data_IF_241370999137
#
_entry.id   IF_241370999137
#
_cell.length_a   1.000
_cell.length_b   1.000
_cell.length_c   1.000
_cell.angle_alpha   90.00
_cell.angle_beta   90.00
_cell.angle_gamma   90.00
#
_symmetry.space_group_name_H-M   'P 1'
#
loop_
_entity.id
_entity.type
_entity.pdbx_description
1 polymer ?
#
# COMPACT_ATOMS: atom_id res chain seq x y z
N UNK A 1 -29.73 10.43 -21.31
CA UNK A 1 -29.61 8.84 -21.00
C UNK A 1 -30.02 8.09 -22.50
N UNK A 2 -28.58 6.91 -22.74
CA UNK A 2 -28.76 6.28 -23.77
C UNK A 2 -29.30 4.93 -23.66
N UNK A 3 -29.61 3.84 -24.12
CA UNK A 3 -30.38 2.60 -23.81
C UNK A 3 -30.06 1.85 -25.32
N UNK A 4 -29.10 1.27 -25.19
CA UNK A 4 -28.77 -0.49 -25.91
C UNK A 4 -30.08 -1.43 -25.95
N UNK A 5 -30.65 -1.39 -27.16
CA UNK A 5 -31.96 -1.91 -27.48
C UNK A 5 -31.70 -3.69 -27.54
N UNK A 6 -30.40 -4.23 -27.33
CA UNK A 6 -30.43 -5.48 -27.54
C UNK A 6 -29.31 -5.98 -26.67
N UNK A 7 -29.62 -7.45 -26.19
CA UNK A 7 -28.96 -8.10 -24.95
C UNK A 7 -27.18 -8.17 -24.89
N UNK A 8 -26.10 -7.65 -24.78
CA UNK A 8 -24.96 -7.72 -24.86
C UNK A 8 -24.98 -9.01 -23.54
N UNK A 9 -23.65 -10.07 -24.30
CA UNK A 9 -23.48 -11.16 -23.95
C UNK A 9 -22.33 -10.92 -22.87
N UNK A 10 -22.69 -10.72 -21.63
CA UNK A 10 -21.10 -9.98 -20.84
C UNK A 10 -20.99 -12.03 -20.29
N UNK A 11 -19.68 -11.66 -19.40
CA UNK A 11 -18.99 -13.02 -18.65
C UNK A 11 -18.50 -12.54 -17.51
N UNK A 12 -18.47 -13.09 -16.26
CA UNK A 12 -18.11 -12.87 -15.28
C UNK A 12 -16.97 -14.54 -14.81
N UNK A 13 -15.80 -13.76 -14.10
CA UNK A 13 -15.18 -14.74 -13.77
C UNK A 13 -14.66 -14.73 -12.10
N UNK A 14 -14.52 -15.41 -11.24
CA UNK A 14 -14.47 -15.37 -10.02
C UNK A 14 -12.76 -15.60 -9.49
N UNK A 15 -11.94 -14.80 -9.02
CA UNK A 15 -10.72 -14.85 -8.49
C UNK A 15 -10.43 -14.07 -7.05
N UNK A 16 -10.31 -14.75 -6.57
CA UNK A 16 -9.75 -14.56 -4.59
C UNK A 16 -8.54 -13.86 -4.08
N UNK A 17 -8.44 -13.89 -2.88
CA UNK A 17 -7.38 -13.34 -1.94
C UNK A 17 -6.96 -12.14 -2.78
N UNK A 18 -7.13 -11.47 -4.05
CA UNK A 18 -6.60 -10.31 -4.29
C UNK A 18 -7.09 -9.48 -5.61
N UNK A 19 -8.48 -8.48 -5.51
CA UNK A 19 -9.29 -8.27 -6.16
C UNK A 19 -8.94 -7.10 -6.67
N UNK A 20 -8.03 -6.56 -8.12
CA UNK A 20 -8.22 -5.85 -8.73
C UNK A 20 -7.56 -6.25 -10.20
N UNK A 21 -7.16 -5.69 -11.92
CA UNK A 21 -6.34 -6.12 -13.10
C UNK A 21 -6.16 -4.58 -13.73
N UNK A 22 -4.98 -4.48 -14.02
CA UNK A 22 -4.23 -3.47 -15.09
C UNK A 22 -3.73 -4.17 -16.10
N UNK A 23 -4.96 -4.01 -17.05
CA UNK A 23 -4.68 -4.12 -18.72
C UNK A 23 -4.22 -2.20 -18.75
N UNK A 24 -2.80 -2.11 -19.66
CA UNK A 24 -2.89 -0.81 -20.51
C UNK A 24 -3.91 -0.58 -21.30
N UNK A 25 -3.97 0.78 -21.36
CA UNK A 25 -4.91 1.64 -22.01
C UNK A 25 -6.65 1.46 -21.77
N UNK A 26 -7.23 0.63 -20.50
CA UNK A 26 -8.01 0.55 -19.85
C UNK A 26 -7.62 0.12 -18.05
N UNK A 27 -8.22 0.87 -17.28
CA UNK A 27 -7.61 1.05 -15.87
C UNK A 27 -8.34 0.24 -14.70
N UNK A 28 -8.06 -0.66 -13.78
CA UNK A 28 -8.26 -1.22 -12.80
C UNK A 28 -7.02 -1.81 -12.06
N UNK A 29 -6.54 -2.38 -11.04
CA UNK A 29 -4.85 -2.78 -10.65
C UNK A 29 -4.62 -4.51 -10.28
N UNK A 30 -3.44 -4.72 -11.21
CA UNK A 30 -3.04 -6.32 -11.32
C UNK A 30 -2.88 -7.10 -10.03
N UNK A 31 -3.89 -8.06 -10.25
CA UNK A 31 -3.37 -9.69 -8.96
C UNK A 31 -4.28 -10.86 -9.50
N UNK A 32 -3.50 -11.52 -8.73
CA UNK A 32 -3.88 -13.48 -9.28
C UNK A 32 -4.60 -13.96 -7.55
N UNK A 33 -5.60 -14.84 -7.74
CA UNK A 33 -5.62 -15.95 -6.61
C UNK A 33 -4.57 -17.08 -6.12
N UNK A 34 -4.01 -17.73 -4.86
CA UNK A 34 -3.29 -18.31 -5.26
C UNK A 34 -1.51 -17.43 -4.27
N UNK A 35 -1.98 -16.44 -3.35
CA UNK A 35 -0.97 -16.26 -2.37
C UNK A 35 -1.75 -17.17 -1.33
N UNK A 36 -0.73 -18.12 -0.81
CA UNK A 36 -1.10 -18.81 0.12
C UNK A 36 -0.78 -18.53 1.55
N UNK A 37 -1.63 -17.61 2.14
CA UNK A 37 -0.86 -16.67 3.60
C UNK A 37 -1.15 -18.10 4.44
N UNK A 38 -0.53 -18.47 5.21
CA UNK A 38 -0.69 -19.31 6.24
C UNK A 38 -1.75 -18.17 7.29
N UNK A 39 -2.77 -18.50 7.89
CA UNK A 39 -3.36 -18.04 8.97
C UNK A 39 -2.97 -18.20 10.20
N UNK A 40 -1.59 -18.02 10.47
CA UNK A 40 -1.22 -18.35 12.02
C UNK A 40 -1.70 -17.51 13.17
N UNK A 41 -2.18 -17.70 13.80
CA UNK A 41 -3.00 -16.60 15.03
C UNK A 41 -1.40 -16.14 15.89
N UNK A 42 -1.48 -15.48 16.27
CA UNK A 42 -0.69 -14.61 17.55
C UNK A 42 0.47 -15.26 17.95
N UNK A 43 1.75 -15.51 17.69
CA UNK A 43 2.70 -15.58 18.55
C UNK A 43 3.58 -14.33 19.24
N UNK A 44 3.97 -14.12 20.15
CA UNK A 44 4.64 -13.11 20.28
C UNK A 44 6.50 -13.01 20.08
N UNK A 45 6.04 -13.21 18.63
CA UNK A 45 7.80 -13.27 18.26
C UNK A 45 7.84 -13.03 16.75
N UNK A 46 6.51 -12.69 15.61
CA UNK A 46 6.82 -12.34 14.22
C UNK A 46 6.99 -11.14 14.15
N UNK A 47 8.00 -10.74 12.64
CA UNK A 47 8.45 -9.62 12.51
C UNK A 47 7.39 -9.08 11.44
N UNK A 48 6.52 -8.14 12.20
CA UNK A 48 5.50 -7.27 11.56
C UNK A 48 6.37 -6.51 10.01
N UNK A 49 5.89 -6.76 8.99
CA UNK A 49 6.58 -6.54 8.21
C UNK A 49 6.08 -5.38 7.54
N UNK A 50 4.55 -5.30 7.20
CA UNK A 50 3.94 -3.70 7.22
C UNK A 50 2.76 -4.11 7.86
N UNK A 51 1.75 -2.98 8.17
CA UNK A 51 0.70 -2.75 9.06
C UNK A 51 0.14 -1.26 9.31
N UNK A 52 -0.09 -1.39 10.28
CA UNK A 52 -0.21 0.48 10.73
C UNK A 52 1.13 0.24 11.39
N UNK A 53 1.52 1.70 11.74
CA UNK A 53 2.78 2.23 11.39
C UNK A 53 2.97 1.70 13.70
N UNK A 54 2.31 2.30 14.10
CA UNK A 54 2.16 1.26 16.02
C UNK A 54 2.91 -0.06 15.58
N UNK A 55 2.08 -1.04 14.78
CA UNK A 55 2.97 -2.23 14.81
C UNK A 55 4.15 -2.90 14.29
N UNK A 56 4.70 -2.11 13.27
CA UNK A 56 5.96 -2.09 12.72
C UNK A 56 6.59 -1.61 13.26
N UNK A 57 6.38 -0.64 13.78
CA UNK A 57 7.69 0.50 14.38
C UNK A 57 8.19 -0.38 15.64
N UNK A 58 6.86 -1.41 16.09
CA UNK A 58 7.18 -1.97 17.23
C UNK A 58 8.03 -3.38 16.90
N UNK A 59 8.00 -3.41 15.84
CA UNK A 59 8.91 -5.00 15.83
C UNK A 59 9.91 -4.54 14.71
N UNK A 60 10.29 -3.56 14.76
CA UNK A 60 11.75 -3.18 14.14
C UNK A 60 13.40 -3.30 15.01
N UNK A 61 14.05 -3.73 13.88
CA UNK A 61 15.84 -4.12 14.43
C UNK A 61 16.06 -2.54 14.85
N UNK A 62 17.43 -2.35 15.09
CA UNK A 62 18.13 -0.93 15.50
C UNK A 62 18.47 -0.46 13.87
N UNK A 63 18.60 -0.68 12.70
CA UNK A 63 19.07 -0.47 12.04
C UNK A 63 17.65 -0.17 10.63
N UNK A 64 16.49 -0.58 11.11
CA UNK A 64 15.16 -0.54 10.42
C UNK A 64 14.22 0.43 11.04
N UNK A 65 13.24 1.28 10.32
CA UNK A 65 11.91 2.10 10.33
C UNK A 65 11.19 1.75 10.11
N UNK A 66 9.47 2.02 10.33
CA UNK A 66 8.71 1.85 9.60
C UNK A 66 8.34 3.38 9.01
N UNK A 67 7.95 2.88 7.29
CA UNK A 67 8.33 3.97 6.48
C UNK A 67 6.68 4.08 6.26
N UNK A 68 6.47 5.27 6.54
CA UNK A 68 5.00 5.89 5.95
C UNK A 68 4.49 5.55 4.78
N UNK A 69 3.64 4.79 4.22
CA UNK A 69 3.28 5.43 2.39
C UNK A 69 1.05 4.80 2.31
N UNK A 70 0.66 6.09 2.31
CA UNK A 70 1.38 7.11 2.35
C UNK A 70 1.86 7.99 3.43
N UNK A 71 2.79 8.74 3.00
CA UNK A 71 3.59 10.20 4.26
C UNK A 71 2.55 10.19 5.10
N UNK A 72 3.01 10.84 6.54
CA UNK A 72 2.01 11.05 7.43
C UNK A 72 1.81 12.21 7.29
N UNK A 73 2.02 13.26 6.69
CA UNK A 73 1.61 14.61 6.57
C UNK A 73 0.25 14.24 5.77
N UNK A 74 0.79 13.67 4.89
CA UNK A 74 -0.88 13.34 4.38
C UNK A 74 -2.34 12.49 5.34
N UNK A 75 -1.63 11.56 5.87
CA UNK A 75 -2.32 10.59 6.84
C UNK A 75 -2.93 11.59 7.63
N UNK A 76 -2.33 12.50 8.19
CA UNK A 76 -3.21 13.82 9.20
C UNK A 76 -4.03 14.35 8.06
N UNK A 77 -3.58 15.14 7.13
CA UNK A 77 -4.57 15.38 6.33
C UNK A 77 -6.24 15.26 6.08
N UNK A 78 -6.15 13.83 6.22
CA UNK A 78 -7.42 12.75 6.00
C UNK A 78 -7.83 12.21 7.08
N UNK A 79 -7.28 13.41 8.23
CA UNK A 79 -7.26 12.47 9.72
C UNK A 79 -7.22 11.21 10.06
N UNK A 80 -6.60 11.09 9.40
CA UNK A 80 -5.78 9.32 10.34
C UNK A 80 -4.36 9.84 10.87
N UNK A 81 -4.42 8.94 12.34
CA UNK A 81 -2.92 8.87 13.65
C UNK A 81 -2.21 8.44 12.59
N UNK A 82 -0.85 9.36 13.14
CA UNK A 82 0.13 8.78 13.16
C UNK A 82 0.26 7.13 13.28
N UNK A 83 -0.08 6.79 14.35
CA UNK A 83 -0.24 5.52 14.79
C UNK A 83 -0.89 4.05 13.79
N UNK A 84 -1.76 5.00 13.32
CA UNK A 84 -2.85 4.12 12.66
C UNK A 84 -2.55 4.52 10.76
N UNK A 85 -1.76 5.30 10.34
CA UNK A 85 -0.92 5.62 9.11
C UNK A 85 -0.79 4.08 8.96
N UNK A 86 -1.02 3.70 7.41
CA UNK A 86 -0.12 2.20 6.93
C UNK A 86 1.15 2.42 6.85
N UNK A 87 2.53 1.62 6.70
CA UNK A 87 3.33 1.45 7.19
C UNK A 87 4.63 0.36 6.72
N UNK A 88 5.55 0.27 5.94
CA UNK A 88 6.01 -0.71 5.54
C UNK A 88 7.72 -0.93 6.15
N UNK A 89 7.96 -1.91 6.82
CA UNK A 89 9.46 -2.12 7.34
C UNK A 89 10.44 -2.36 6.40
N UNK A 90 11.46 -0.99 6.31
CA UNK A 90 12.66 -1.19 5.76
C UNK A 90 14.13 -0.58 6.43
N UNK A 91 15.31 -0.88 5.84
CA UNK A 91 16.11 0.00 6.49
C UNK A 91 16.37 1.06 6.80
N UNK A 92 17.15 1.70 7.23
CA UNK A 92 17.09 3.33 7.30
C UNK A 92 18.09 3.60 6.31
N UNK A 93 19.17 2.76 5.29
CA UNK A 93 19.56 3.15 4.10
C UNK A 93 18.37 3.25 3.14
N UNK A 94 17.51 2.34 3.06
CA UNK A 94 16.53 1.79 1.95
C UNK A 94 15.63 3.43 2.07
N UNK A 95 15.23 3.62 3.62
CA UNK A 95 14.31 4.67 3.74
C UNK A 95 14.93 5.76 3.16
N UNK A 96 16.54 5.79 3.19
CA UNK A 96 16.89 7.50 2.50
C UNK A 96 16.52 7.29 1.00
N UNK A 97 16.47 6.62 0.47
CA UNK A 97 16.48 6.72 -1.06
C UNK A 97 14.83 6.41 -1.66
N UNK A 98 13.71 6.27 -0.82
CA UNK A 98 12.36 6.48 -1.31
C UNK A 98 11.47 7.82 -1.61
N UNK A 99 10.75 7.78 -2.01
CA UNK A 99 10.39 9.46 -2.72
C UNK A 99 9.86 10.30 -1.86
N UNK A 100 9.28 9.73 -0.36
CA UNK A 100 8.78 10.58 0.60
C UNK A 100 9.70 11.13 1.69
N UNK A 101 11.43 10.89 1.64
CA UNK A 101 12.15 11.13 2.31
C UNK A 101 12.53 12.32 2.96
N UNK A 102 12.44 12.63 4.22
CA UNK A 102 12.88 13.87 4.62
C UNK A 102 11.98 15.09 3.90
N UNK A 103 13.21 15.61 3.03
CA UNK A 103 12.83 17.13 2.17
C UNK A 103 11.71 16.77 0.79
N UNK A 104 11.80 15.62 0.25
CA UNK A 104 11.06 14.90 -0.37
C UNK A 104 9.84 14.54 -0.18
N UNK A 105 9.70 14.08 0.94
CA UNK A 105 7.69 14.33 1.98
C UNK A 105 7.14 15.73 1.74
N UNK A 106 7.98 16.91 1.47
CA UNK A 106 7.11 18.26 1.71
C UNK A 106 6.82 18.20 -0.37
N UNK A 107 7.97 18.01 -1.15
CA UNK A 107 7.62 17.85 -2.82
C UNK A 107 6.63 16.91 -2.73
N UNK A 108 6.80 15.81 -2.53
CA UNK A 108 5.86 14.64 -2.80
C UNK A 108 4.02 15.38 -2.23
N UNK A 109 4.09 16.07 -0.91
CA UNK A 109 2.95 16.60 -0.87
C UNK A 109 2.11 17.38 -1.86
N UNK A 110 3.50 18.16 -2.64
CA UNK A 110 2.96 18.92 -3.52
C UNK A 110 2.53 18.72 -5.02
N UNK A 111 3.40 17.27 -5.62
CA UNK A 111 3.39 17.14 -6.29
C UNK A 111 1.90 15.82 -6.65
N UNK A 112 1.52 15.46 -5.76
CA UNK A 112 0.58 14.39 -5.37
C UNK A 112 -0.97 15.36 -4.86
N UNK A 113 -0.89 16.53 -5.35
CA UNK A 113 -1.81 17.41 -4.96
C UNK A 113 -3.33 16.89 -5.33
N UNK A 114 -4.49 16.57 -5.02
CA UNK A 114 -5.83 16.34 -5.57
C UNK A 114 -5.29 14.60 -5.41
N UNK A 115 -4.47 13.94 -5.64
CA UNK A 115 -4.55 12.64 -5.41
C UNK A 115 -4.70 12.15 -4.15
N UNK A 116 -6.33 10.80 -4.37
CA UNK A 116 -6.19 10.11 -3.17
C UNK A 116 -5.24 9.10 -2.30
N UNK A 117 -5.79 9.07 -0.81
CA UNK A 117 -4.98 7.97 -0.54
C UNK A 117 -4.21 6.65 -1.08
N UNK A 118 -5.73 6.21 -1.64
CA UNK A 118 -5.10 4.82 -2.88
C UNK A 118 -4.22 4.95 -4.05
N UNK A 119 -3.96 6.38 -4.29
CA UNK A 119 -3.22 6.94 -5.74
C UNK A 119 -1.82 7.40 -5.05
N UNK A 120 -1.86 8.25 -3.83
CA UNK A 120 -0.55 8.28 -3.18
C UNK A 120 0.45 6.91 -2.80
N UNK A 121 -0.76 5.94 -1.78
CA UNK A 121 -0.32 4.78 -2.09
C UNK A 121 0.49 4.09 -2.99
N UNK A 122 -0.37 4.38 -4.25
CA UNK A 122 0.26 3.42 -5.25
C UNK A 122 1.09 4.16 -5.88
N UNK A 123 1.60 5.81 -5.95
CA UNK A 123 3.18 5.84 -6.09
C UNK A 123 4.13 5.52 -5.15
N UNK A 124 3.53 5.16 -4.20
CA UNK A 124 4.85 4.66 -3.16
C UNK A 124 5.30 3.49 -2.99
N UNK A 125 4.07 2.76 -3.20
CA UNK A 125 4.29 1.08 -3.85
C UNK A 125 5.32 0.85 -5.20
N UNK A 126 4.79 2.06 -6.00
CA UNK A 126 5.87 1.81 -7.45
C UNK A 126 7.07 2.21 -6.93
N UNK A 127 6.95 3.40 -6.55
CA UNK A 127 8.75 3.18 -5.87
C UNK A 127 9.46 2.40 -5.44
N UNK A 128 8.73 1.83 -4.16
CA UNK A 128 9.65 0.52 -3.34
C UNK A 128 9.60 -0.04 -4.15
N UNK A 129 9.32 -0.43 -5.68
CA UNK A 129 9.35 -1.58 -6.49
C UNK A 129 10.65 -1.25 -7.47
N UNK A 130 10.43 0.13 -7.89
CA UNK A 130 11.73 0.64 -9.01
C UNK A 130 12.90 0.35 -7.58
N UNK A 131 12.97 0.99 -6.77
CA UNK A 131 13.91 1.31 -6.47
C UNK A 131 14.98 -0.12 -5.52
N UNK A 132 13.79 -1.01 -5.39
CA UNK A 132 13.96 -2.00 -4.59
C UNK A 132 13.73 -3.32 -5.30
N UNK A 133 13.08 -3.44 -6.16
CA UNK A 133 12.95 -4.68 -6.96
C UNK A 133 11.08 -5.35 -5.81
N UNK A 134 11.64 -6.33 -5.54
CA UNK A 134 10.66 -7.57 -4.80
C UNK A 134 11.00 -7.54 -3.63
N UNK A 135 12.26 -7.17 -2.89
CA UNK A 135 12.79 -7.09 -1.71
C UNK A 135 11.66 -6.97 -0.50
N UNK A 136 10.98 -6.06 -0.54
CA UNK A 136 9.30 -5.59 0.27
C UNK A 136 8.26 -6.21 -0.22
N UNK A 137 8.11 -7.21 -0.81
CA UNK A 137 6.85 -7.82 -1.27
C UNK A 137 5.95 -8.41 -0.31
N UNK A 138 6.53 -8.71 1.27
CA UNK A 138 5.93 -9.47 2.22
C UNK A 138 5.60 -7.93 2.78
N UNK A 139 6.04 -6.74 3.22
CA UNK A 139 5.35 -6.21 3.50
C UNK A 139 4.71 -5.25 3.32
N UNK A 140 4.57 -5.21 1.64
CA UNK A 140 3.74 -4.31 1.18
C UNK A 140 2.67 -4.94 1.02
N UNK A 141 2.54 -6.42 1.07
CA UNK A 141 1.40 -6.86 0.99
C UNK A 141 0.65 -6.63 1.96
N UNK A 142 1.60 -7.42 3.36
CA UNK A 142 0.81 -6.92 4.52
C UNK A 142 0.25 -5.33 4.49
N UNK A 143 1.08 -4.26 4.30
CA UNK A 143 0.45 -2.60 4.28
C UNK A 143 -0.61 -2.88 3.42
N UNK A 144 -0.67 -3.28 2.31
CA UNK A 144 -1.60 -2.99 1.24
C UNK A 144 -2.98 -3.79 2.04
N UNK A 145 -3.06 -4.49 2.48
CA UNK A 145 -4.32 -5.28 3.25
C UNK A 145 -4.65 -4.55 4.47
N UNK A 146 -3.62 -3.97 5.37
CA UNK A 146 -4.24 -3.21 6.64
C UNK A 146 -4.80 -2.29 5.42
N UNK A 147 -3.91 -1.09 4.83
CA UNK A 147 -4.48 -0.39 4.36
C UNK A 147 -6.29 -0.52 3.34
N UNK A 148 -6.27 -1.39 3.05
CA UNK A 148 -8.09 -1.52 1.96
C UNK A 148 -8.58 -1.87 3.46
N UNK A 149 -8.33 -2.05 4.60
CA UNK A 149 -9.52 -1.67 6.04
C UNK A 149 -9.84 -0.21 6.69
N UNK A 150 -8.98 0.43 5.83
CA UNK A 150 -9.17 1.56 6.48
C UNK A 150 -9.95 2.37 5.56
N UNK A 151 -11.17 3.51 6.57
CA UNK A 151 -12.48 3.71 5.87
C UNK A 151 -11.79 5.32 4.67
N UNK A 152 -10.63 5.91 4.78
CA UNK A 152 -9.64 7.25 4.00
C UNK A 152 -9.09 6.80 2.76
N UNK A 153 -8.56 5.31 2.39
CA UNK A 153 -8.52 3.95 1.99
C UNK A 153 -10.41 3.51 0.72
N UNK A 154 -11.23 4.11 0.61
CA UNK A 154 -12.04 3.27 0.17
C UNK A 154 -12.47 4.04 -0.46
#
# INVERSE_FOLDING_TARGET
MEKYKEPVKVYNFEVEDWHTYYMSESGVLVHNKNCEMSNEGGSDSDKVSGGSFKNVNATRGVDEVAHHMPQNAYNKSIGLSRNDGPALLMSQDDHALTRTYAGKGKETMVSDAGLTARQRLYLDVLDIRNNFGSKYNKGLLEMIKYAKSLPEFQ
#
